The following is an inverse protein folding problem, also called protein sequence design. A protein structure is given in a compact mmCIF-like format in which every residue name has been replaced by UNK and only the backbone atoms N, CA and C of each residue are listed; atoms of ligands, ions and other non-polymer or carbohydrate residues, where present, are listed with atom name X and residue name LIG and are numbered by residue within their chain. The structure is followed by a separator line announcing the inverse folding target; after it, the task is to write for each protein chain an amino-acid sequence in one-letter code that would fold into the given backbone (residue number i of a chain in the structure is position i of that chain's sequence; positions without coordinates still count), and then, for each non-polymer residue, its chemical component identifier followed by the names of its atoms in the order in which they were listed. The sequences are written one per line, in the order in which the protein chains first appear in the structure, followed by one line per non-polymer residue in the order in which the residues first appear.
data_IF_949239375573
#
_entry.id   IF_949239375573
#
_cell.length_a   1.000
_cell.length_b   1.000
_cell.length_c   1.000
_cell.angle_alpha   90.00
_cell.angle_beta   90.00
_cell.angle_gamma   90.00
#
_symmetry.space_group_name_H-M   'P 1'
#
loop_
_entity.id
_entity.type
_entity.pdbx_description
1 polymer ?
#
# COMPACT_ATOMS: atom_id res chain seq x y z
N UNK A 1 43.88 -18.76 -38.92
CA UNK A 1 43.91 -17.27 -38.59
C UNK A 1 42.32 -16.96 -38.40
N UNK A 2 41.64 -17.06 -38.97
CA UNK A 2 40.20 -16.31 -38.83
C UNK A 2 39.20 -17.45 -37.67
N UNK A 3 39.36 -18.52 -37.83
CA UNK A 3 38.65 -19.15 -36.81
C UNK A 3 38.87 -18.70 -35.02
N UNK A 4 40.24 -18.30 -35.07
CA UNK A 4 40.68 -18.11 -33.33
C UNK A 4 40.27 -16.87 -33.02
N UNK A 5 40.28 -15.64 -34.69
CA UNK A 5 40.05 -14.43 -33.74
C UNK A 5 38.53 -14.60 -33.12
N UNK A 6 37.53 -15.46 -33.87
CA UNK A 6 36.36 -15.61 -33.78
C UNK A 6 36.00 -16.05 -32.11
N UNK A 7 36.75 -16.82 -31.96
CA UNK A 7 36.83 -17.58 -30.35
C UNK A 7 37.09 -16.43 -29.56
N UNK A 8 37.98 -15.38 -30.01
CA UNK A 8 38.60 -14.84 -29.11
C UNK A 8 37.45 -13.51 -28.75
N UNK A 9 36.71 -13.34 -30.09
CA UNK A 9 35.99 -12.14 -29.93
C UNK A 9 34.14 -12.93 -28.98
N UNK A 10 34.20 -14.09 -29.54
CA UNK A 10 33.41 -14.93 -28.86
C UNK A 10 32.89 -14.81 -27.16
N UNK A 11 34.62 -15.49 -26.75
CA UNK A 11 35.02 -15.14 -25.50
C UNK A 11 35.26 -13.97 -24.81
N UNK A 12 35.57 -12.56 -25.52
CA UNK A 12 35.11 -11.38 -25.22
C UNK A 12 33.79 -10.68 -24.94
N UNK A 13 32.97 -11.72 -25.27
CA UNK A 13 31.44 -11.11 -25.18
C UNK A 13 31.04 -11.51 -24.66
N UNK A 14 31.25 -12.99 -23.93
CA UNK A 14 31.04 -13.66 -22.83
C UNK A 14 31.11 -12.90 -21.57
N UNK A 15 32.38 -12.63 -21.29
CA UNK A 15 32.88 -11.90 -20.09
C UNK A 15 32.20 -10.46 -19.85
N UNK A 16 31.80 -9.85 -21.29
CA UNK A 16 31.27 -8.25 -20.79
C UNK A 16 29.98 -8.93 -20.14
N UNK A 17 29.10 -9.92 -20.73
CA UNK A 17 27.99 -10.43 -20.14
C UNK A 17 27.75 -10.73 -18.33
N UNK A 18 28.79 -11.34 -18.18
CA UNK A 18 29.08 -12.01 -17.02
C UNK A 18 29.15 -10.88 -15.89
N UNK A 19 30.12 -10.00 -15.93
CA UNK A 19 30.47 -8.69 -15.91
C UNK A 19 29.56 -7.99 -15.02
N UNK A 20 28.31 -7.41 -15.78
CA UNK A 20 27.32 -6.80 -15.45
C UNK A 20 26.43 -7.12 -14.11
N UNK A 21 26.31 -8.66 -14.23
CA UNK A 21 26.07 -9.25 -12.84
C UNK A 21 26.58 -8.93 -11.39
N UNK A 22 27.83 -9.55 -11.99
CA UNK A 22 29.07 -9.66 -10.51
C UNK A 22 29.38 -8.14 -9.94
N UNK A 23 29.12 -6.57 -11.01
CA UNK A 23 29.57 -5.62 -10.52
C UNK A 23 28.10 -5.24 -9.19
N UNK A 24 26.91 -5.50 -10.05
CA UNK A 24 25.74 -5.08 -8.94
C UNK A 24 25.81 -6.16 -8.35
N UNK A 25 26.10 -7.42 -8.03
CA UNK A 25 26.16 -7.66 -6.57
C UNK A 25 27.34 -7.61 -5.90
N UNK A 26 28.37 -6.63 -6.58
CA UNK A 26 29.71 -5.98 -5.52
C UNK A 26 29.09 -4.92 -4.98
N UNK A 27 27.99 -3.96 -5.64
CA UNK A 27 27.49 -2.88 -5.20
C UNK A 27 26.19 -2.98 -4.30
N UNK A 28 25.69 -3.96 -4.54
CA UNK A 28 24.85 -4.30 -3.39
C UNK A 28 25.28 -4.08 -1.78
N UNK A 29 26.43 -4.79 -1.65
CA UNK A 29 27.24 -5.09 -0.55
C UNK A 29 27.55 -3.87 0.92
N UNK A 30 27.12 -2.93 0.12
CA UNK A 30 27.81 -1.55 1.35
C UNK A 30 26.72 -0.12 1.52
N UNK A 31 25.30 -0.30 1.16
CA UNK A 31 24.94 0.83 1.52
C UNK A 31 24.31 0.74 2.96
N UNK A 32 23.96 1.78 3.87
CA UNK A 32 23.44 1.60 5.06
C UNK A 32 22.36 1.60 4.99
N UNK A 33 21.94 1.18 6.14
CA UNK A 33 20.31 0.93 6.52
C UNK A 33 19.87 2.46 6.47
N UNK A 34 18.60 2.17 5.43
CA UNK A 34 17.79 3.61 5.37
C UNK A 34 17.04 3.94 6.68
N UNK A 35 17.29 5.47 7.41
CA UNK A 35 16.76 5.80 8.32
C UNK A 35 15.46 6.59 8.41
N UNK A 36 14.68 6.95 9.16
CA UNK A 36 13.37 7.55 9.51
C UNK A 36 12.36 6.51 9.80
N UNK A 37 11.29 6.95 10.35
CA UNK A 37 9.93 5.87 10.31
C UNK A 37 9.39 5.77 9.33
N UNK A 38 8.19 4.91 9.29
CA UNK A 38 7.71 4.37 8.22
C UNK A 38 6.56 5.85 7.72
N UNK A 39 6.81 6.06 6.39
CA UNK A 39 5.80 7.46 6.22
C UNK A 39 6.44 8.87 6.45
N UNK A 40 7.94 8.79 7.24
CA UNK A 40 8.39 9.63 7.29
C UNK A 40 9.46 10.38 5.83
N UNK A 41 9.21 11.58 5.45
CA UNK A 41 9.12 12.02 4.19
C UNK A 41 10.23 13.43 4.07
N UNK A 42 11.42 13.27 3.49
CA UNK A 42 12.20 14.67 3.84
C UNK A 42 11.69 15.10 2.19
N UNK A 43 11.57 16.79 2.53
CA UNK A 43 11.48 17.46 1.36
C UNK A 43 12.95 18.28 1.32
N UNK A 44 13.52 18.23 0.29
CA UNK A 44 14.09 19.07 0.28
C UNK A 44 14.36 20.14 -0.83
N UNK A 45 14.16 21.67 -0.21
CA UNK A 45 13.83 22.77 -1.09
C UNK A 45 14.33 23.83 -0.64
N UNK A 46 14.52 25.06 -0.93
CA UNK A 46 15.27 26.17 -0.04
C UNK A 46 13.60 26.13 0.06
N UNK A 47 14.10 27.64 1.71
CA UNK A 47 12.76 28.36 2.29
C UNK A 47 11.67 28.62 1.41
N UNK A 48 12.02 30.08 0.39
CA UNK A 48 11.34 30.61 -0.42
C UNK A 48 10.21 29.60 -1.31
N UNK A 49 11.07 28.60 -1.65
CA UNK A 49 9.93 27.36 -2.52
C UNK A 49 9.02 26.59 -1.31
N UNK A 50 9.20 26.52 -0.27
CA UNK A 50 8.81 25.95 0.45
C UNK A 50 7.55 27.11 1.26
N UNK A 51 8.01 28.23 1.06
CA UNK A 51 6.78 29.15 1.36
C UNK A 51 6.02 30.04 0.04
N UNK A 52 6.18 29.06 -0.72
CA UNK A 52 5.78 29.60 -1.86
C UNK A 52 3.83 28.85 -2.31
N UNK A 53 3.45 29.31 -3.45
CA UNK A 53 2.39 28.33 -3.91
C UNK A 53 2.60 27.00 -4.51
N UNK A 54 4.01 26.51 -4.40
CA UNK A 54 4.55 25.39 -4.85
C UNK A 54 4.61 24.65 -3.55
N UNK A 55 4.58 25.43 -2.32
CA UNK A 55 5.14 24.59 -1.11
C UNK A 55 4.01 24.32 -0.65
N UNK A 56 2.54 25.28 -0.96
CA UNK A 56 1.75 24.92 -0.13
C UNK A 56 0.74 23.56 -1.20
N UNK A 57 0.78 23.92 -2.03
CA UNK A 57 0.21 22.80 -3.47
C UNK A 57 1.46 21.30 -3.02
N UNK A 58 2.99 21.50 -2.67
CA UNK A 58 2.92 20.19 -1.99
C UNK A 58 2.74 19.57 -0.73
N UNK A 59 2.27 20.48 -0.32
CA UNK A 59 1.39 20.38 1.24
C UNK A 59 0.16 19.61 1.51
N UNK A 60 -0.55 20.42 0.66
CA UNK A 60 -2.01 19.83 0.00
C UNK A 60 -1.47 18.45 -0.56
N UNK A 61 -0.78 17.82 -0.66
CA UNK A 61 -0.80 16.52 -1.50
C UNK A 61 -0.64 15.86 -0.51
N UNK A 62 0.76 15.70 0.22
CA UNK A 62 1.41 15.26 1.25
C UNK A 62 0.97 14.84 2.45
N UNK A 63 0.62 16.49 2.91
CA UNK A 63 -0.28 16.03 4.10
C UNK A 63 -1.59 15.89 4.04
N UNK A 64 -2.29 15.63 3.22
CA UNK A 64 -3.38 14.84 3.04
C UNK A 64 -4.13 14.28 3.68
N UNK A 65 -5.00 14.28 4.52
CA UNK A 65 -5.75 13.31 5.64
C UNK A 65 -6.24 11.83 4.68
N UNK A 66 -5.91 10.77 5.73
CA UNK A 66 -6.25 9.50 5.59
C UNK A 66 -7.28 9.32 5.75
N UNK A 67 -8.24 9.04 4.75
CA UNK A 67 -9.81 9.02 5.31
C UNK A 67 -9.85 7.60 5.80
N UNK A 68 -11.16 7.57 6.71
CA UNK A 68 -11.58 6.75 7.69
C UNK A 68 -10.60 6.13 9.17
N UNK A 69 -9.96 7.67 9.38
CA UNK A 69 -9.51 7.08 11.05
C UNK A 69 -9.83 8.28 11.88
N UNK A 70 -10.08 7.80 13.51
CA UNK A 70 -10.68 8.72 14.16
C UNK A 70 -10.30 10.27 14.21
N UNK A 71 -8.96 10.34 13.74
CA UNK A 71 -8.42 11.58 13.90
C UNK A 71 -8.04 11.54 12.53
N UNK A 72 -8.05 13.23 12.39
CA UNK A 72 -7.46 13.71 10.94
C UNK A 72 -5.42 13.37 11.14
N UNK A 73 -5.20 12.25 10.00
CA UNK A 73 -4.00 12.23 10.26
C UNK A 73 -3.33 12.67 8.63
N UNK A 74 -2.16 13.06 8.45
CA UNK A 74 -1.36 13.25 7.10
C UNK A 74 -0.99 12.26 6.46
N UNK A 75 -1.34 11.80 5.35
CA UNK A 75 -0.28 10.99 4.51
C UNK A 75 0.86 10.40 4.62
N UNK A 76 2.13 11.89 4.76
CA UNK A 76 3.39 11.47 5.50
C UNK A 76 3.26 12.58 6.36
N UNK A 77 4.32 12.11 7.64
CA UNK A 77 5.12 13.34 8.32
C UNK A 77 6.36 14.10 7.72
N UNK A 78 6.04 15.15 6.74
CA UNK A 78 6.88 15.62 6.46
C UNK A 78 7.53 16.97 7.06
N UNK A 79 9.25 16.43 6.74
CA UNK A 79 10.49 17.48 7.40
C UNK A 79 11.09 17.97 6.10
N UNK A 80 10.73 19.35 5.82
CA UNK A 80 11.57 20.39 5.08
C UNK A 80 13.30 20.78 5.57
N UNK A 81 13.92 20.70 4.62
CA UNK A 81 15.44 20.95 4.86
C UNK A 81 15.80 21.59 3.64
N UNK A 82 16.59 22.57 3.96
CA UNK A 82 17.18 23.56 2.80
C UNK A 82 18.32 22.64 2.39
N UNK A 83 19.15 22.85 1.18
CA UNK A 83 19.78 21.74 0.06
C UNK A 83 21.11 22.23 1.29
N UNK A 84 21.69 23.21 1.82
CA UNK A 84 22.74 23.06 2.80
C UNK A 84 22.37 22.37 4.00
N UNK A 85 21.39 22.10 4.51
CA UNK A 85 21.03 21.23 5.42
C UNK A 85 20.90 19.69 5.06
N UNK A 86 20.80 18.97 3.77
CA UNK A 86 20.66 17.38 3.48
C UNK A 86 22.40 17.09 3.07
N UNK A 87 22.45 16.55 4.61
CA UNK A 87 23.87 16.24 4.62
C UNK A 87 23.95 15.54 5.62
N UNK A 88 24.61 14.39 5.88
CA UNK A 88 24.73 13.46 7.22
C UNK A 88 23.68 12.96 7.72
N UNK A 89 22.93 12.48 8.29
CA UNK A 89 22.23 11.45 8.27
C UNK A 89 21.09 11.47 7.60
N UNK A 90 20.83 13.25 7.02
CA UNK A 90 19.47 13.19 6.50
C UNK A 90 19.35 12.67 4.88
N UNK A 91 20.49 12.91 4.27
CA UNK A 91 20.90 12.05 2.73
C UNK A 91 20.55 10.80 3.06
N UNK A 92 20.34 9.68 4.50
CA UNK A 92 20.01 8.64 4.47
C UNK A 92 18.57 7.97 4.31
N UNK A 93 17.73 8.77 4.50
CA UNK A 93 16.19 8.91 5.02
C UNK A 93 15.56 7.82 3.82
N UNK A 94 15.08 7.32 3.89
CA UNK A 94 14.00 6.30 3.32
C UNK A 94 13.11 7.00 2.34
N UNK A 95 12.81 8.10 2.34
CA UNK A 95 11.47 8.88 1.22
C UNK A 95 11.96 10.14 1.53
N UNK A 96 12.68 10.64 0.26
CA UNK A 96 13.37 11.86 -0.14
C UNK A 96 12.52 12.49 -1.16
N UNK A 97 11.88 13.44 -1.22
CA UNK A 97 11.25 14.43 -2.04
C UNK A 97 12.50 15.77 -2.43
N UNK A 98 13.27 15.72 -3.64
CA UNK A 98 14.18 16.66 -3.71
C UNK A 98 13.01 17.86 -4.98
N UNK A 99 13.81 19.06 -4.93
CA UNK A 99 12.62 20.25 -5.47
C UNK A 99 13.47 21.19 -6.52
N UNK A 100 13.84 20.96 -7.33
CA UNK A 100 14.62 21.85 -8.24
C UNK A 100 13.93 22.89 -9.67
N UNK A 101 14.46 23.95 -9.04
CA UNK A 101 14.15 24.65 -10.24
C UNK A 101 15.04 24.84 -11.10
N UNK A 102 15.18 25.11 -12.66
CA UNK A 102 16.66 24.91 -13.03
C UNK A 102 15.43 25.47 -14.69
N UNK A 103 15.61 26.72 -15.14
CA UNK A 103 15.74 27.37 -16.00
C UNK A 103 15.86 27.14 -17.34
N UNK A 104 16.78 26.21 -17.46
CA UNK A 104 17.77 25.23 -18.38
C UNK A 104 16.72 23.66 -19.12
N UNK A 105 15.85 23.39 -18.33
CA UNK A 105 14.71 22.85 -18.43
C UNK A 105 14.12 23.40 -19.69
N UNK A 106 13.36 22.16 -20.65
CA UNK A 106 12.10 22.47 -21.38
C UNK A 106 10.82 22.52 -20.48
N UNK A 107 10.71 21.20 -19.54
CA UNK A 107 9.70 21.26 -18.82
C UNK A 107 9.47 20.41 -17.18
N UNK A 108 8.35 20.89 -16.91
CA UNK A 108 8.54 20.12 -15.45
C UNK A 108 8.55 18.77 -15.56
N UNK A 109 9.26 17.50 -14.70
CA UNK A 109 9.21 16.08 -14.72
C UNK A 109 9.29 15.60 -13.41
N UNK A 110 9.37 14.56 -12.75
CA UNK A 110 9.97 13.62 -12.07
C UNK A 110 10.52 12.65 -12.20
N UNK A 111 11.86 12.71 -11.71
CA UNK A 111 12.82 11.44 -11.81
C UNK A 111 12.59 10.23 -10.40
N UNK A 112 12.35 8.86 -10.28
CA UNK A 112 12.78 8.07 -8.89
C UNK A 112 13.46 7.75 -9.26
N UNK A 113 14.59 7.55 -8.15
CA UNK A 113 15.94 6.26 -8.24
C UNK A 113 15.73 5.99 -6.65
N UNK A 114 15.78 4.67 -6.49
CA UNK A 114 16.33 3.49 -5.62
C UNK A 114 17.52 3.37 -4.77
N UNK A 115 17.60 3.34 -3.60
CA UNK A 115 19.25 2.82 -3.12
C UNK A 115 20.18 3.52 -3.23
N UNK A 116 19.91 4.97 -3.13
CA UNK A 116 20.66 6.09 -3.37
C UNK A 116 22.00 6.15 -2.36
N UNK A 117 22.17 6.10 -1.57
CA UNK A 117 23.06 6.46 -0.24
C UNK A 117 22.78 5.48 1.13
N UNK A 118 21.39 4.93 0.66
CA UNK A 118 20.69 4.14 1.87
C UNK A 118 19.91 2.95 0.98
N UNK A 119 19.87 1.99 1.86
CA UNK A 119 18.66 0.55 1.48
C UNK A 119 18.24 0.51 2.78
N UNK A 120 16.92 0.22 2.51
CA UNK A 120 15.96 0.66 1.56
C UNK A 120 15.54 1.92 1.20
N UNK A 121 15.78 2.98 0.50
CA UNK A 121 15.49 4.17 0.23
C UNK A 121 14.96 4.66 -1.61
N UNK A 122 14.02 5.74 -1.23
CA UNK A 122 13.39 6.20 -2.62
C UNK A 122 13.95 7.37 -2.83
N UNK A 123 14.21 7.82 -3.69
CA UNK A 123 14.36 9.28 -3.72
C UNK A 123 13.80 10.19 -5.07
N UNK A 124 12.79 10.84 -5.15
CA UNK A 124 11.79 11.57 -6.04
C UNK A 124 12.77 12.76 -6.08
N UNK A 125 13.23 12.77 -7.88
CA UNK A 125 13.37 14.31 -7.98
C UNK A 125 12.90 15.23 -8.81
N UNK A 126 11.64 16.21 -8.40
CA UNK A 126 11.06 17.27 -9.28
C UNK A 126 11.53 18.17 -9.21
N UNK A 127 11.86 18.54 -10.93
CA UNK A 127 12.48 19.53 -11.77
C UNK A 127 11.71 20.08 -12.16
N UNK A 128 11.81 21.65 -13.05
CA UNK A 128 11.56 22.30 -13.90
C UNK A 128 11.84 23.43 -14.23
N UNK A 129 11.26 23.83 -15.20
CA UNK A 129 12.27 25.72 -15.42
C UNK A 129 12.03 26.25 -14.47
N UNK A 130 10.53 26.65 -14.01
CA UNK A 130 9.79 27.58 -13.16
C UNK A 130 9.25 26.83 -12.03
N UNK A 131 8.81 28.03 -10.87
CA UNK A 131 8.22 27.28 -9.82
C UNK A 131 6.69 27.04 -10.10
N UNK A 132 6.04 27.87 -11.60
CA UNK A 132 4.97 27.46 -11.68
C UNK A 132 4.45 26.61 -12.45
N UNK A 133 5.33 26.31 -13.18
CA UNK A 133 5.21 24.98 -14.07
C UNK A 133 5.29 23.53 -13.10
N UNK A 134 6.37 23.54 -11.99
CA UNK A 134 6.50 22.63 -11.15
C UNK A 134 4.84 22.52 -10.24
N UNK A 135 4.49 24.30 -9.97
CA UNK A 135 3.44 23.89 -9.17
C UNK A 135 2.15 23.01 -10.21
N UNK A 136 1.85 23.32 -11.23
CA UNK A 136 0.80 22.79 -12.45
C UNK A 136 1.08 21.49 -12.42
N UNK A 137 2.89 21.13 -12.25
CA UNK A 137 2.80 19.31 -12.66
C UNK A 137 2.55 18.55 -11.56
N UNK A 138 3.05 19.23 -10.10
CA UNK A 138 2.31 18.63 -8.79
C UNK A 138 0.87 18.27 -9.02
N UNK A 139 -0.18 19.43 -8.91
CA UNK A 139 -1.25 19.36 -9.08
C UNK A 139 -2.00 18.38 -10.14
N UNK A 140 -1.34 18.09 -11.08
CA UNK A 140 -1.39 17.11 -12.31
C UNK A 140 -1.61 15.64 -11.76
N UNK A 141 0.08 15.45 -11.25
CA UNK A 141 0.41 14.27 -11.02
C UNK A 141 0.57 13.86 -9.30
N UNK A 142 -0.36 14.59 -8.58
CA UNK A 142 -0.63 14.50 -7.54
C UNK A 142 -0.83 12.77 -6.90
N UNK A 143 -1.50 12.07 -7.48
CA UNK A 143 -1.91 10.36 -7.68
C UNK A 143 -0.44 9.51 -7.14
N UNK A 144 0.34 10.22 -8.82
CA UNK A 144 1.72 9.25 -8.49
C UNK A 144 2.48 9.62 -7.80
N UNK A 145 2.81 10.89 -7.70
CA UNK A 145 3.51 11.24 -6.54
C UNK A 145 3.02 10.69 -4.86
N UNK A 146 2.63 10.75 -4.97
CA UNK A 146 1.48 9.51 -3.71
C UNK A 146 2.11 8.12 -3.39
N UNK A 147 1.43 7.43 -4.52
CA UNK A 147 1.46 6.26 -4.67
C UNK A 147 2.78 5.59 -5.25
N UNK A 148 3.95 6.64 -5.54
CA UNK A 148 5.16 6.35 -5.58
C UNK A 148 6.12 6.05 -3.69
N UNK A 149 5.74 6.88 -3.07
CA UNK A 149 6.01 6.92 -1.81
C UNK A 149 5.20 5.91 -0.80
N UNK A 150 3.92 5.69 -0.92
CA UNK A 150 3.17 4.56 -0.15
C UNK A 150 3.54 3.11 -1.41
N UNK A 151 3.74 3.21 -2.72
CA UNK A 151 4.42 1.62 -3.44
C UNK A 151 5.88 1.37 -2.46
N UNK A 152 6.81 2.18 -1.96
CA UNK A 152 7.63 1.78 -1.57
C UNK A 152 7.81 1.90 -0.20
N UNK A 153 7.04 2.35 0.93
CA UNK A 153 6.53 1.48 1.83
C UNK A 153 5.77 -0.06 2.50
N UNK A 154 4.96 -0.03 1.03
CA UNK A 154 4.43 -1.77 0.58
C UNK A 154 5.24 -2.34 0.27
N UNK A 155 6.29 -1.92 -0.16
CA UNK A 155 7.45 -3.05 -1.08
C UNK A 155 8.29 -3.47 0.21
N UNK A 156 8.54 -2.21 1.13
CA UNK A 156 9.41 -2.45 2.29
C UNK A 156 8.96 -3.64 3.65
N UNK A 157 7.52 -3.63 3.70
CA UNK A 157 6.59 -4.05 3.99
C UNK A 157 6.44 -5.46 3.95
N UNK A 158 6.41 -5.91 2.68
CA UNK A 158 6.44 -6.88 2.06
C UNK A 158 7.63 -7.30 2.59
N UNK A 159 8.67 -7.06 1.82
CA UNK A 159 10.23 -7.40 1.97
C UNK A 159 10.56 -7.97 3.50
N UNK A 160 9.83 -7.46 4.53
CA UNK A 160 10.38 -7.54 5.72
C UNK A 160 8.85 -9.02 6.01
N UNK A 161 7.98 -9.09 5.69
CA UNK A 161 6.74 -10.35 5.98
C UNK A 161 7.77 -11.47 4.91
N UNK A 162 8.31 -11.18 3.82
CA UNK A 162 8.91 -12.59 3.40
C UNK A 162 9.79 -12.77 3.75
N UNK A 163 10.96 -12.09 4.35
CA UNK A 163 12.03 -12.14 5.64
C UNK A 163 11.65 -13.40 6.58
N UNK A 164 10.64 -12.94 7.33
CA UNK A 164 10.14 -12.22 8.93
C UNK A 164 8.38 -13.52 8.92
N UNK A 165 8.41 -14.35 7.99
CA UNK A 165 7.30 -15.13 8.01
C UNK A 165 6.96 -16.07 9.23
N UNK A 166 5.88 -16.81 9.48
CA UNK A 166 5.44 -17.71 10.15
C UNK A 166 4.71 -18.54 9.14
N UNK A 167 5.45 -19.78 9.00
CA UNK A 167 5.81 -21.12 8.41
C UNK A 167 4.14 -21.50 8.29
N UNK A 168 4.29 -22.02 9.70
CA UNK A 168 2.55 -22.59 10.17
C UNK A 168 1.45 -22.09 10.22
N UNK A 169 1.68 -20.50 10.26
CA UNK A 169 0.25 -20.07 10.27
C UNK A 169 -0.14 -19.94 8.60
N UNK A 170 0.62 -19.44 7.66
CA UNK A 170 0.74 -19.88 6.45
C UNK A 170 -0.05 -21.12 5.56
N UNK A 171 0.61 -22.40 6.62
CA UNK A 171 0.13 -23.79 6.22
C UNK A 171 -1.53 -23.22 6.61
N UNK A 172 -1.43 -23.39 8.08
CA UNK A 172 -3.37 -23.36 8.12
C UNK A 172 -3.80 -22.30 7.06
N UNK A 173 -3.84 -21.18 6.55
CA UNK A 173 -4.14 -20.38 5.85
C UNK A 173 -4.34 -21.23 4.36
N UNK A 174 -3.19 -21.99 3.79
CA UNK A 174 -3.40 -22.51 2.95
C UNK A 174 -4.84 -24.20 2.90
N UNK A 175 -4.17 -24.67 4.07
CA UNK A 175 -5.17 -25.86 4.75
C UNK A 175 -6.70 -25.23 4.72
N UNK A 176 -7.05 -24.38 5.56
CA UNK A 176 -8.86 -23.74 5.41
C UNK A 176 -9.11 -22.83 3.89
N UNK A 177 -8.29 -22.61 3.30
CA UNK A 177 -8.67 -21.28 2.23
C UNK A 177 -8.04 -22.12 0.46
N UNK A 178 -7.49 -22.45 0.42
CA UNK A 178 -6.85 -23.09 -0.65
C UNK A 178 -5.87 -21.41 -0.93
N UNK A 179 -5.70 -20.66 -0.22
CA UNK A 179 -4.80 -19.59 -0.63
C UNK A 179 -3.52 -19.61 0.40
N UNK A 180 -2.47 -18.88 -0.45
CA UNK A 180 -1.16 -18.65 0.25
C UNK A 180 -1.18 -17.38 0.94
N UNK A 181 -0.65 -17.70 1.76
CA UNK A 181 -0.75 -15.86 2.97
C UNK A 181 0.53 -15.83 3.32
N UNK A 182 1.95 -15.38 3.28
CA UNK A 182 2.71 -15.07 4.26
C UNK A 182 2.35 -14.09 5.10
N UNK A 183 2.71 -14.55 6.74
CA UNK A 183 2.09 -14.12 7.56
C UNK A 183 2.85 -13.37 8.52
N UNK A 184 3.29 -11.88 8.73
CA UNK A 184 4.80 -11.66 9.48
C UNK A 184 4.42 -11.79 10.62
N UNK A 185 6.12 -12.30 11.11
CA UNK A 185 6.11 -12.13 12.70
C UNK A 185 5.60 -11.40 13.61
N UNK A 186 4.99 -11.71 14.49
CA UNK A 186 4.34 -11.13 15.79
C UNK A 186 2.93 -11.26 16.15
N UNK A 187 2.21 -11.78 14.35
CA UNK A 187 1.02 -12.50 14.75
C UNK A 187 0.77 -13.27 15.62
N UNK A 188 -0.49 -13.60 16.58
CA UNK A 188 -0.74 -15.04 17.26
C UNK A 188 -2.25 -14.94 16.44
N UNK A 189 -2.19 -16.19 16.38
CA UNK A 189 -3.83 -17.41 15.75
C UNK A 189 -4.70 -17.21 17.38
N UNK A 190 -5.53 -16.27 17.46
CA UNK A 190 -5.98 -15.62 18.50
C UNK A 190 -7.77 -17.20 18.56
N UNK A 191 -7.90 -17.49 17.18
CA UNK A 191 -9.17 -17.84 17.34
C UNK A 191 -9.26 -18.76 15.92
N UNK A 192 -9.94 -19.75 15.43
CA UNK A 192 -10.00 -20.56 14.49
C UNK A 192 -11.33 -21.59 14.57
N UNK A 193 -11.87 -21.54 13.42
CA UNK A 193 -12.78 -22.56 13.11
C UNK A 193 -12.60 -22.90 11.14
N UNK A 194 -13.64 -23.74 10.41
CA UNK A 194 -13.08 -24.07 9.42
C UNK A 194 -13.12 -22.97 8.56
N UNK A 195 -14.32 -22.03 8.33
CA UNK A 195 -14.55 -21.01 7.46
C UNK A 195 -14.00 -20.01 8.37
N UNK A 196 -13.05 -19.65 9.39
CA UNK A 196 -12.88 -18.44 9.94
C UNK A 196 -11.18 -18.61 10.59
N UNK A 197 -10.62 -17.32 10.87
CA UNK A 197 -9.33 -17.41 11.29
C UNK A 197 -9.03 -15.90 11.89
N UNK A 198 -8.32 -15.66 13.25
CA UNK A 198 -8.42 -14.52 13.78
C UNK A 198 -7.10 -13.72 14.25
N UNK A 199 -6.18 -13.33 13.62
CA UNK A 199 -4.62 -13.04 14.39
C UNK A 199 -5.02 -11.66 14.57
N UNK A 200 -3.89 -11.72 15.56
CA UNK A 200 -3.79 -10.06 16.80
C UNK A 200 -2.75 -9.82 16.47
N UNK A 201 -2.00 -8.77 16.61
CA UNK A 201 -0.39 -8.68 16.84
C UNK A 201 -0.74 -7.64 17.69
N UNK A 202 -0.40 -7.73 19.02
CA UNK A 202 -0.07 -6.63 20.37
C UNK A 202 0.88 -6.19 20.57
N UNK A 203 0.62 -4.65 20.28
CA UNK A 203 2.05 -3.16 20.87
C UNK A 203 1.46 -2.75 22.88
N UNK A 204 2.43 -2.16 23.19
CA UNK A 204 2.20 -1.62 24.58
C UNK A 204 0.89 -0.97 24.62
N UNK A 205 0.16 -0.19 23.79
CA UNK A 205 -0.90 1.30 23.43
C UNK A 205 -1.84 0.66 22.31
N UNK A 206 -1.34 -0.34 21.77
CA UNK A 206 -1.94 -0.37 20.44
C UNK A 206 -2.34 -2.34 20.09
N UNK A 207 -3.27 -2.23 19.57
CA UNK A 207 -3.39 -3.64 18.71
C UNK A 207 -3.70 -3.46 17.35
N UNK A 208 -3.11 -4.61 16.42
CA UNK A 208 -3.76 -4.41 14.94
C UNK A 208 -4.23 -6.01 14.61
N UNK A 209 -4.84 -6.17 13.97
CA UNK A 209 -5.75 -8.05 13.72
C UNK A 209 -5.82 -8.06 12.49
N UNK A 210 -6.49 -8.99 12.19
CA UNK A 210 -6.80 -9.39 10.75
C UNK A 210 -7.65 -10.59 11.11
N UNK A 211 -8.65 -10.89 10.40
CA UNK A 211 -9.25 -11.84 10.16
C UNK A 211 -9.52 -12.42 8.77
N UNK A 212 -9.38 -13.46 8.57
CA UNK A 212 -9.94 -14.01 7.23
C UNK A 212 -11.09 -15.01 7.35
N UNK A 213 -11.85 -14.84 6.09
CA UNK A 213 -13.06 -15.79 6.37
C UNK A 213 -13.47 -16.30 4.82
N UNK A 214 -14.14 -17.31 5.19
CA UNK A 214 -14.88 -17.37 3.40
C UNK A 214 -16.26 -18.16 3.93
N UNK A 215 -16.91 -17.97 2.16
CA UNK A 215 -18.84 -18.54 2.61
C UNK A 215 -18.99 -19.21 1.14
N UNK A 216 -19.65 -19.85 0.77
CA UNK A 216 -20.18 -19.66 -0.45
C UNK A 216 -21.06 -18.72 -1.54
N UNK A 217 -20.30 -18.71 -2.59
CA UNK A 217 -20.53 -17.71 -3.53
C UNK A 217 -22.29 -17.65 -4.06
N UNK A 218 -22.95 -17.27 -3.77
CA UNK A 218 -24.45 -17.52 -4.60
C UNK A 218 -24.83 -16.68 -5.91
N UNK A 219 -24.03 -15.91 -6.51
CA UNK A 219 -24.35 -15.20 -7.14
C UNK A 219 -23.37 -13.60 -6.91
N UNK A 220 -23.94 -12.68 -8.11
CA UNK A 220 -23.63 -11.05 -7.67
C UNK A 220 -23.99 -10.46 -6.51
N UNK A 221 -25.20 -11.03 -5.62
CA UNK A 221 -25.77 -10.40 -4.44
C UNK A 221 -24.90 -10.76 -3.50
N UNK A 222 -24.01 -11.32 -3.59
CA UNK A 222 -22.83 -11.61 -2.21
C UNK A 222 -22.07 -10.96 -2.31
N UNK A 223 -22.13 -10.01 -3.26
CA UNK A 223 -20.81 -8.55 -3.25
C UNK A 223 -21.64 -7.62 -2.80
N UNK A 224 -22.88 -7.67 -2.67
CA UNK A 224 -23.65 -6.59 -2.58
C UNK A 224 -23.35 -5.76 -1.06
N UNK A 225 -23.51 -4.40 -1.21
CA UNK A 225 -22.83 -3.80 0.31
C UNK A 225 -23.61 -4.16 1.30
N UNK A 226 -25.09 -4.43 1.55
CA UNK A 226 -25.61 -5.18 2.07
C UNK A 226 -25.05 -6.60 2.96
N UNK A 227 -24.97 -7.60 1.75
CA UNK A 227 -24.22 -8.43 2.00
C UNK A 227 -23.00 -8.90 2.43
N UNK A 228 -22.48 -8.03 2.06
CA UNK A 228 -20.83 -7.83 2.43
C UNK A 228 -20.79 -7.57 3.86
N UNK A 229 -21.49 -6.58 4.33
CA UNK A 229 -22.08 -5.91 5.78
C UNK A 229 -21.80 -7.07 6.67
N UNK A 230 -22.99 -7.71 6.14
CA UNK A 230 -23.83 -8.65 6.56
C UNK A 230 -22.82 -9.90 7.43
N UNK A 231 -21.92 -10.33 6.25
CA UNK A 231 -21.20 -11.49 6.28
C UNK A 231 -20.28 -10.67 7.17
N UNK A 232 -19.30 -9.32 6.63
CA UNK A 232 -18.71 -9.02 8.25
C UNK A 232 -19.12 -9.14 9.48
N UNK A 233 -20.15 -8.58 9.75
CA UNK A 233 -20.72 -8.82 11.14
C UNK A 233 -21.29 -10.06 11.80
N UNK A 234 -21.60 -10.64 10.78
CA UNK A 234 -21.14 -12.77 11.25
C UNK A 234 -20.10 -13.21 11.66
N UNK A 235 -18.94 -12.96 10.90
CA UNK A 235 -17.89 -13.30 11.19
C UNK A 235 -16.83 -12.48 12.49
N UNK A 236 -17.24 -11.03 12.27
CA UNK A 236 -16.97 -10.35 13.57
C UNK A 236 -17.16 -10.62 14.69
N UNK A 237 -18.16 -10.56 14.73
CA UNK A 237 -19.21 -11.41 15.96
C UNK A 237 -18.48 -12.29 17.05
N UNK A 238 -17.53 -13.62 15.93
CA UNK A 238 -17.19 -14.45 16.79
C UNK A 238 -15.89 -13.67 17.24
N UNK A 239 -15.41 -12.41 17.20
CA UNK A 239 -14.30 -11.83 18.23
C UNK A 239 -14.83 -11.47 19.74
N UNK A 240 -14.59 -11.93 20.37
CA UNK A 240 -15.04 -11.19 22.04
C UNK A 240 -14.46 -10.22 21.94
N UNK A 241 -15.22 -8.89 22.95
CA UNK A 241 -14.76 -7.97 23.52
C UNK A 241 -14.58 -7.59 24.85
N UNK A 242 -13.97 -6.79 25.57
CA UNK A 242 -13.75 -6.85 26.73
C UNK A 242 -14.82 -7.47 28.11
N UNK A 243 -16.12 -7.17 27.48
CA UNK A 243 -16.85 -7.57 28.93
C UNK A 243 -17.38 -8.57 28.50
N UNK A 244 -18.09 -9.95 29.32
CA UNK A 244 -18.73 -11.44 29.24
C UNK A 244 -19.69 -10.73 28.52
N UNK A 245 -19.74 -11.28 27.09
CA UNK A 245 -20.99 -11.65 26.09
C UNK A 245 -21.09 -10.06 25.09
N UNK A 246 -20.15 -9.47 25.27
CA UNK A 246 -19.83 -8.21 24.56
C UNK A 246 -18.83 -8.98 22.63
N UNK A 247 -19.04 -8.35 21.47
CA UNK A 247 -18.52 -8.36 20.54
C UNK A 247 -18.18 -7.55 19.53
N UNK A 248 -17.19 -7.99 19.03
CA UNK A 248 -17.16 -6.97 17.55
C UNK A 248 -18.19 -6.97 16.75
N UNK A 249 -18.03 -5.71 16.41
CA UNK A 249 -19.31 -5.89 14.64
C UNK A 249 -18.33 -4.16 14.08
N UNK A 250 -19.39 -3.75 13.18
CA UNK A 250 -18.91 -2.54 12.36
C UNK A 250 -19.88 -1.26 13.20
N UNK A 251 -19.46 -0.10 13.18
CA UNK A 251 -20.08 0.92 13.94
C UNK A 251 -21.36 1.42 13.31
N UNK A 252 -22.74 1.51 13.81
CA UNK A 252 -23.90 2.14 13.38
C UNK A 252 -23.87 3.43 12.53
N UNK A 253 -22.87 4.27 13.78
CA UNK A 253 -22.68 5.54 13.50
C UNK A 253 -21.53 6.13 12.28
N UNK A 254 -21.06 5.20 11.52
CA UNK A 254 -20.35 5.42 10.76
C UNK A 254 -20.99 4.55 9.21
N UNK A 255 -21.34 4.94 8.32
CA UNK A 255 -21.47 4.21 7.16
C UNK A 255 -20.55 4.19 6.41
N UNK A 256 -19.88 2.59 6.09
CA UNK A 256 -19.08 1.82 5.92
C UNK A 256 -19.02 2.25 3.64
N UNK A 257 -17.56 3.09 3.60
CA UNK A 257 -17.56 2.89 2.00
C UNK A 257 -16.74 1.58 1.48
N UNK A 258 -17.33 1.81 -0.21
CA UNK A 258 -17.24 0.79 -0.82
C UNK A 258 -16.31 0.93 -1.89
N UNK A 259 -15.01 0.07 -2.10
CA UNK A 259 -14.81 0.45 -3.54
C UNK A 259 -14.09 -0.77 -4.53
N UNK A 260 -14.74 -0.73 -5.87
CA UNK A 260 -13.70 -1.96 -6.13
C UNK A 260 -12.66 -1.54 -7.25
N UNK A 261 -12.04 -2.48 -7.25
CA UNK A 261 -10.25 -2.59 -8.19
C UNK A 261 -9.88 -3.66 -8.08
N UNK A 262 -8.68 -3.93 -9.39
CA UNK A 262 -8.32 -4.37 -10.02
C UNK A 262 -7.01 -4.93 -8.73
N UNK A 263 -6.13 -6.14 -8.28
CA UNK A 263 -5.09 -6.55 -7.98
C UNK A 263 -4.58 -7.91 -8.75
N UNK A 264 -3.42 -7.49 -9.12
CA UNK A 264 -2.93 -9.08 -10.12
C UNK A 264 -3.87 -9.51 -10.97
N UNK A 265 -4.76 -8.69 -11.66
CA UNK A 265 -5.88 -9.54 -12.33
C UNK A 265 -7.22 -9.95 -11.84
N UNK A 266 -7.16 -10.06 -10.58
CA UNK A 266 -8.39 -10.36 -9.90
C UNK A 266 -9.12 -9.06 -9.33
N UNK A 267 -10.64 -9.08 -9.36
CA UNK A 267 -11.28 -8.34 -9.16
C UNK A 267 -11.87 -8.45 -7.36
N UNK A 268 -11.71 -7.12 -6.54
CA UNK A 268 -12.00 -6.80 -4.89
C UNK A 268 -12.70 -6.06 -4.78
N UNK A 269 -13.13 -6.24 -4.01
CA UNK A 269 -14.19 -4.80 -2.90
C UNK A 269 -13.64 -4.24 -2.01
N UNK A 270 -13.66 -3.20 -1.81
CA UNK A 270 -12.52 -3.33 -0.96
C UNK A 270 -13.56 -2.06 0.31
N UNK A 271 -14.29 -2.40 1.25
CA UNK A 271 -14.96 -1.69 2.20
C UNK A 271 -14.14 -1.19 3.53
N UNK A 272 -13.97 -0.21 3.50
CA UNK A 272 -13.96 0.36 4.89
C UNK A 272 -15.15 1.53 5.94
N UNK A 273 -14.46 1.40 6.73
CA UNK A 273 -15.44 2.06 7.84
C UNK A 273 -14.59 1.79 9.61
N UNK A 274 -15.47 1.87 10.71
CA UNK A 274 -15.08 2.07 11.69
C UNK A 274 -15.94 0.56 12.56
N UNK A 275 -15.29 -0.53 12.96
CA UNK A 275 -15.92 -1.20 14.33
C UNK A 275 -16.13 -0.84 15.73
N UNK A 276 -16.88 -1.31 16.34
CA UNK A 276 -17.14 -0.90 17.78
C UNK A 276 -17.50 -2.18 18.40
N UNK A 277 -17.72 -2.61 19.60
CA UNK A 277 -17.93 -3.46 20.58
C UNK A 277 -19.31 -3.56 20.59
N UNK A 278 -20.31 -4.22 20.11
CA UNK A 278 -21.61 -4.58 20.77
C UNK A 278 -21.89 -4.74 22.53
N UNK A 279 -21.90 -3.91 23.33
CA UNK A 279 -22.14 -4.34 24.95
C UNK A 279 -20.87 -3.47 25.51
N UNK A 280 -19.80 -2.71 24.84
CA UNK A 280 -18.51 -2.35 25.31
C UNK A 280 -18.66 -1.06 24.57
N UNK A 281 -17.38 -0.06 25.13
CA UNK A 281 -17.06 1.22 24.86
C UNK A 281 -15.46 0.85 23.22
N UNK A 282 -15.04 0.20 23.06
CA UNK A 282 -14.07 -0.47 21.95
C UNK A 282 -14.28 -0.27 20.59
N UNK A 283 -13.13 0.26 19.91
CA UNK A 283 -13.38 0.56 18.25
C UNK A 283 -12.06 1.34 17.98
N UNK A 284 -12.53 1.25 16.48
CA UNK A 284 -11.39 1.81 15.62
C UNK A 284 -12.17 1.61 14.25
N UNK A 285 -11.19 1.46 13.12
CA UNK A 285 -10.43 1.68 12.11
C UNK A 285 -10.43 0.04 11.62
N UNK A 286 -11.38 -0.02 10.42
CA UNK A 286 -11.11 -1.48 10.10
C UNK A 286 -11.18 -1.18 8.11
N UNK A 287 -10.09 -2.06 7.56
CA UNK A 287 -10.37 -2.52 6.27
C UNK A 287 -10.49 -3.75 5.88
N UNK A 288 -11.61 -3.79 5.29
CA UNK A 288 -11.93 -5.10 4.23
C UNK A 288 -11.64 -5.60 2.99
N UNK A 289 -11.08 -6.31 2.66
CA UNK A 289 -11.03 -6.67 1.08
C UNK A 289 -11.53 -8.24 0.68
N UNK A 290 -12.96 -8.43 0.01
CA UNK A 290 -13.18 -9.51 -0.54
C UNK A 290 -13.16 -9.99 -1.86
N UNK A 291 -13.39 -10.68 -2.41
CA UNK A 291 -12.83 -11.47 -3.87
C UNK A 291 -13.71 -12.93 -4.18
N UNK A 292 -14.34 -13.18 -5.16
CA UNK A 292 -14.60 -14.61 -5.30
C UNK A 292 -13.43 -15.66 -5.70
N UNK A 293 -13.22 -16.43 -4.87
CA UNK A 293 -12.96 -17.58 -5.57
C UNK A 293 -13.19 -18.96 -6.42
N UNK A 294 -13.30 -18.20 -7.70
CA UNK A 294 -13.75 -19.07 -8.34
C UNK A 294 -13.53 -20.97 -8.82
N UNK A 295 -12.29 -21.04 -8.08
CA UNK A 295 -12.05 -22.71 -8.28
C UNK A 295 -12.62 -23.30 -7.06
N UNK A 296 -13.22 -22.43 -6.04
CA UNK A 296 -14.09 -23.02 -5.29
C UNK A 296 -15.01 -22.76 -5.03
N UNK A 297 -15.77 -21.82 -5.45
CA UNK A 297 -17.07 -21.07 -5.38
C UNK A 297 -17.75 -20.22 -4.60
N UNK A 298 -16.26 -20.06 -4.10
CA UNK A 298 -16.65 -19.03 -2.76
C UNK A 298 -15.92 -17.86 -2.64
N UNK A 299 -16.55 -17.38 -1.41
CA UNK A 299 -15.92 -15.43 -1.46
C UNK A 299 -15.27 -16.04 -0.29
N UNK A 300 -14.01 -15.17 -0.32
CA UNK A 300 -12.92 -14.64 0.39
C UNK A 300 -12.61 -13.53 0.96
N UNK A 301 -12.52 -13.55 2.08
CA UNK A 301 -12.10 -11.82 2.47
C UNK A 301 -11.05 -12.23 3.73
N UNK A 302 -10.03 -10.80 3.38
CA UNK A 302 -9.04 -10.09 4.47
C UNK A 302 -9.82 -9.45 4.95
N UNK A 303 -10.17 -9.23 6.79
CA UNK A 303 -10.46 -7.85 7.10
C UNK A 303 -9.85 -7.47 8.02
N UNK A 304 -9.06 -6.45 8.32
CA UNK A 304 -8.15 -6.13 8.80
C UNK A 304 -8.69 -5.20 9.78
N UNK A 305 -8.33 -4.37 11.38
CA UNK A 305 -8.70 -3.74 12.04
C UNK A 305 -7.29 -3.08 12.97
N UNK A 306 -7.53 -2.07 13.41
CA UNK A 306 -6.60 -1.39 14.59
C UNK A 306 -7.46 -1.18 15.86
N UNK A 307 -6.62 -1.01 16.47
CA UNK A 307 -7.13 -1.02 18.22
C UNK A 307 -5.92 0.33 18.47
N UNK A 308 -6.13 1.29 18.52
CA UNK A 308 -5.40 2.40 19.16
C UNK A 308 -5.71 3.81 19.70
N UNK A 309 -6.06 3.98 20.89
CA UNK A 309 -7.22 4.47 21.70
C UNK A 309 -6.25 5.67 22.07
N UNK A 310 -4.63 5.88 22.18
CA UNK A 310 -3.71 6.50 22.97
C UNK A 310 -2.95 7.24 21.52
N UNK A 311 -2.77 6.52 20.68
CA UNK A 311 -1.83 6.76 19.18
C UNK A 311 -2.08 6.74 18.06
N UNK A 312 -1.64 7.17 17.23
CA UNK A 312 -1.83 7.91 15.43
C UNK A 312 -2.36 6.30 14.87
N UNK A 313 -3.17 6.20 14.38
CA UNK A 313 -3.70 5.20 13.20
C UNK A 313 -2.88 4.62 12.49
N UNK A 314 -2.36 6.05 11.73
CA UNK A 314 -1.90 5.76 10.27
C UNK A 314 -1.31 4.41 10.23
N UNK A 315 -0.11 4.54 10.80
CA UNK A 315 1.04 3.23 10.52
C UNK A 315 0.57 2.00 10.39
N UNK A 316 -0.27 1.64 11.84
CA UNK A 316 -0.67 0.45 11.95
C UNK A 316 -1.92 -0.09 11.13
N UNK A 317 -3.19 1.24 10.35
CA UNK A 317 -3.65 1.15 9.32
C UNK A 317 -3.04 0.50 7.85
N UNK A 318 -1.87 1.65 7.39
CA UNK A 318 -1.29 1.18 6.32
C UNK A 318 -0.40 -0.13 6.14
N UNK A 319 -0.14 -0.56 7.70
CA UNK A 319 0.78 -2.14 7.92
C UNK A 319 -0.03 -3.06 7.67
N UNK A 320 -1.47 -3.06 8.52
CA UNK A 320 -2.26 -4.39 7.93
C UNK A 320 -2.98 -3.84 6.91
N UNK A 321 -3.11 -3.29 5.96
CA UNK A 321 -3.63 -2.82 4.49
C UNK A 321 -2.25 -3.80 3.37
N UNK A 322 -1.10 -3.96 4.02
CA UNK A 322 -0.20 -4.17 3.33
C UNK A 322 -0.05 -5.62 2.85
N UNK A 323 -0.95 -6.44 3.81
CA UNK A 323 -1.71 -7.98 3.92
C UNK A 323 -1.91 -8.52 2.69
N UNK A 324 -2.39 -7.41 2.19
CA UNK A 324 -3.12 -7.95 1.52
C UNK A 324 -2.61 -8.50 -0.01
N UNK A 325 -1.29 -7.47 0.03
CA UNK A 325 -0.58 -7.60 -1.26
C UNK A 325 0.05 -8.89 -0.73
N UNK A 326 0.20 -9.91 0.45
CA UNK A 326 0.80 -11.09 0.62
C UNK A 326 0.17 -12.51 0.50
N UNK A 327 -1.41 -12.15 -0.22
CA UNK A 327 -2.26 -12.98 -0.31
C UNK A 327 -1.93 -13.72 -1.63
N UNK A 328 -1.50 -14.75 -2.03
CA UNK A 328 -2.05 -15.62 -3.08
C UNK A 328 -2.85 -16.56 -3.65
N UNK A 329 -4.01 -16.30 -4.64
CA UNK A 329 -4.30 -17.66 -4.96
C UNK A 329 -3.54 -18.33 -6.08
N UNK A 330 -3.81 -20.26 -5.97
CA UNK A 330 -3.31 -20.79 -6.97
C UNK A 330 -3.76 -20.34 -8.00
N UNK A 331 -3.40 -20.42 -9.15
CA UNK A 331 -3.53 -20.50 -10.78
C UNK A 331 -4.18 -21.63 -11.14
N UNK A 332 -5.36 -21.21 -11.45
CA UNK A 332 -6.40 -22.68 -11.89
C UNK A 332 -5.66 -23.45 -12.60
N UNK A 333 -5.29 -24.50 -12.18
CA UNK A 333 -5.05 -25.48 -12.93
C UNK A 333 -6.08 -26.45 -13.91
N UNK A 334 -6.32 -25.96 -14.95
CA UNK A 334 -6.89 -26.06 -16.14
C UNK A 334 -7.24 -24.95 -17.46
N UNK A 335 -6.74 -23.56 -17.71
CA UNK A 335 -6.45 -23.15 -19.03
C UNK A 335 -5.00 -23.33 -19.69
N UNK A 336 -5.37 -24.69 -20.76
CA UNK A 336 -4.51 -24.52 -21.91
C UNK A 336 -4.52 -23.57 -22.39
N UNK A 337 -2.98 -23.28 -22.35
CA UNK A 337 -2.05 -22.33 -23.15
C UNK A 337 -3.02 -22.27 -24.84
N UNK A 338 -3.65 -21.47 -24.92
CA UNK A 338 -4.30 -20.94 -26.26
C UNK A 338 -3.05 -20.12 -26.83
N UNK A 339 -2.10 -20.62 -27.65
CA UNK A 339 -1.12 -19.69 -27.96
C UNK A 339 -2.08 -18.43 -29.33
N UNK A 340 -2.15 -17.31 -28.73
CA UNK A 340 -2.55 -16.69 -29.51
C UNK A 340 -1.29 -15.59 -30.28
N UNK A 341 -0.90 -16.37 -31.76
CA UNK A 341 -0.17 -15.65 -32.37
C UNK A 341 -0.27 -14.13 -32.73
N UNK A 342 0.33 -13.57 -32.31
CA UNK A 342 1.02 -11.70 -32.39
C UNK A 342 0.37 -11.58 -33.85
N UNK A 343 -0.72 -11.23 -33.76
CA UNK A 343 -1.31 -10.63 -35.33
C UNK A 343 -0.96 -8.73 -34.78
N UNK A 344 -0.12 -8.54 -35.31
CA UNK A 344 -0.15 -6.98 -35.33
C UNK A 344 -1.31 -5.95 -36.49
N UNK A 345 -1.72 -5.28 -35.35
CA UNK A 345 -2.89 -4.24 -35.97
C UNK A 345 -2.43 -2.78 -35.40
N UNK A 346 -2.44 -1.84 -35.97
CA UNK A 346 -2.57 -0.40 -35.88
C UNK A 346 -3.81 0.25 -34.92
N UNK A 347 -3.11 0.98 -34.24
CA UNK A 347 -3.76 2.33 -33.70
C UNK A 347 -5.42 2.87 -34.22
N UNK A 348 -5.75 2.89 -33.34
CA UNK A 348 -7.03 3.56 -33.40
C UNK A 348 -7.72 4.36 -32.46
N UNK A 349 -7.16 5.80 -32.20
CA UNK A 349 -7.77 6.47 -30.87
C UNK A 349 -9.52 6.40 -30.93
N UNK A 350 -9.78 6.64 -29.75
CA UNK A 350 -10.94 7.06 -29.12
C UNK A 350 -11.10 7.66 -27.69
N UNK A 351 -12.12 8.56 -27.95
CA UNK A 351 -12.67 9.31 -26.60
C UNK A 351 -12.97 8.77 -25.86
N UNK A 352 -12.63 8.82 -24.97
CA UNK A 352 -13.46 8.80 -23.70
C UNK A 352 -13.86 10.16 -22.29
N UNK A 353 -15.24 9.78 -22.13
CA UNK A 353 -15.89 11.15 -21.77
C UNK A 353 -15.08 11.29 -19.87
N UNK A 354 -15.65 13.03 -19.42
CA UNK A 354 -15.10 12.90 -18.59
C UNK A 354 -16.48 12.31 -17.54
N UNK A 355 -16.30 11.82 -16.98
CA UNK A 355 -16.87 11.82 -15.64
C UNK A 355 -16.70 13.33 -14.63
N UNK A 356 -17.43 13.65 -14.09
CA UNK A 356 -17.91 14.31 -12.96
C UNK A 356 -17.90 13.96 -11.75
N UNK A 357 -16.90 14.14 -10.99
CA UNK A 357 -17.10 13.99 -9.23
C UNK A 357 -17.48 14.95 -8.67
N UNK A 358 -18.37 15.49 -7.84
CA UNK A 358 -18.97 16.46 -7.33
C UNK A 358 -18.66 15.92 -5.99
N UNK A 359 -17.59 16.40 -4.88
CA UNK A 359 -17.21 16.39 -3.79
C UNK A 359 -18.09 16.81 -2.65
N UNK A 360 -18.83 16.05 -1.95
CA UNK A 360 -19.45 17.18 -0.62
C UNK A 360 -18.93 17.49 0.17
N UNK A 361 -18.23 18.48 0.69
CA UNK A 361 -17.71 18.60 1.39
C UNK A 361 -18.73 18.69 3.11
N UNK A 362 -18.56 17.83 3.86
CA UNK A 362 -19.13 17.93 5.60
C UNK A 362 -18.56 19.15 6.27
N UNK A 363 -19.22 20.47 5.95
CA UNK A 363 -19.21 21.43 6.67
C UNK A 363 -19.49 21.31 8.73
N UNK A 364 -18.45 22.22 9.79
CA UNK A 364 -18.30 21.77 10.66
C UNK A 364 -19.67 21.84 11.51
N UNK A 365 -20.23 21.26 12.52
CA UNK A 365 -21.11 20.72 13.34
C UNK A 365 -20.38 21.71 14.82
N UNK A 366 -21.18 23.28 15.01
CA UNK A 366 -20.62 23.56 15.84
C UNK A 366 -21.14 23.56 17.05
N UNK A 367 -20.66 23.05 18.43
CA UNK A 367 -21.48 23.30 19.38
C UNK A 367 -22.79 23.90 19.67
N UNK A 368 -23.63 23.73 20.30
CA UNK A 368 -24.57 24.29 21.23
C UNK A 368 -25.23 23.13 22.05
N UNK A 369 -24.55 23.83 23.29
CA UNK A 369 -25.81 23.30 24.57
C UNK A 369 -25.27 21.35 25.25
#
# INVERSE_FOLDING_TARGET
MKKLSYLLTLLLLVTLMTGCKAFHTLMDSKLKAAQGAPYELIVVCNQQLWESELGDTLRSVLLAPIPYLNEREPLFNVMQFPESGFKGTVVDYRNILKVLVDPSLAAASAGVQYDVTASPQVVVTLQGPTREALTQYVAEHRAELVQTFEGAERDRSIAFANKFNQTESGKLVREKFGVEMKIPKGYILAQQSDDFLWFRYEFPAASQGFMLYSYPYEGKQSLSEEALLAARNRFAARIPGPSDGSYMTTSKVFTPRYRFFRLEGRAWVEMRGFWDVEGDFMGGPFVSYTTVDTATDRVFTLDCCVYSPKLPKRNYMREVEHLLHLVKFPAATGSASATVTAGRREAAKSDAPASRDANPNPEAISSES
#
